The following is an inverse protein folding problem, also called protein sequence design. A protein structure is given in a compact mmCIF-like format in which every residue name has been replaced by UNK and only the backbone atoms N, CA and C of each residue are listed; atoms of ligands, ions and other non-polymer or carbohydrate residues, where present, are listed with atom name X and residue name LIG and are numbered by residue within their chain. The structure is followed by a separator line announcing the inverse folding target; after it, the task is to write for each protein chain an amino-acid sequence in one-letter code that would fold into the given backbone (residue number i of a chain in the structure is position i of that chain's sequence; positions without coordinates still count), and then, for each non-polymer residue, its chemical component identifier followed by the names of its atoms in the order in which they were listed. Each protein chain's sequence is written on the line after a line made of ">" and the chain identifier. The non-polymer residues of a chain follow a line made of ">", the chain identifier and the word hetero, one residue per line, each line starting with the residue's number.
data_IF_415876944203
#
_entry.id   IF_415876944203
#
_cell.length_a   1.000
_cell.length_b   1.000
_cell.length_c   1.000
_cell.angle_alpha   90.00
_cell.angle_beta   90.00
_cell.angle_gamma   90.00
#
_symmetry.space_group_name_H-M   'P 1'
#
loop_
_entity.id
_entity.type
_entity.pdbx_description
1 polymer ?
#
# COMPACT_ATOMS: atom_id res chain seq x y z
N UNK A 1 95.36 2.94 -47.39
CA UNK A 1 95.30 1.68 -46.63
C UNK A 1 93.67 0.83 -46.72
N UNK A 2 93.88 -0.35 -47.44
CA UNK A 2 93.84 -1.25 -46.99
C UNK A 2 92.72 -2.03 -46.18
N UNK A 3 91.66 -3.14 -46.64
CA UNK A 3 91.29 -3.89 -47.63
C UNK A 3 90.17 -4.29 -47.53
N UNK A 4 89.79 -5.12 -48.50
CA UNK A 4 88.41 -5.95 -48.93
C UNK A 4 88.99 -7.28 -48.09
N UNK A 5 88.23 -8.21 -47.47
CA UNK A 5 87.29 -9.44 -47.68
C UNK A 5 85.55 -9.34 -47.27
N UNK A 6 84.83 -10.01 -47.80
CA UNK A 6 83.98 -11.21 -48.23
C UNK A 6 83.94 -12.29 -47.20
N UNK A 7 82.23 -12.57 -47.48
CA UNK A 7 81.59 -13.75 -47.75
C UNK A 7 81.73 -15.14 -46.66
N UNK A 8 80.63 -15.38 -46.18
CA UNK A 8 79.83 -16.66 -46.51
C UNK A 8 78.72 -17.39 -45.07
N UNK A 9 77.61 -17.07 -45.36
CA UNK A 9 76.69 -18.00 -45.65
C UNK A 9 76.36 -19.67 -45.31
N UNK A 10 75.34 -19.73 -44.81
CA UNK A 10 74.68 -20.69 -43.95
C UNK A 10 73.57 -20.76 -43.81
N UNK A 11 72.26 -21.15 -44.33
CA UNK A 11 70.88 -21.14 -43.69
C UNK A 11 70.62 -22.37 -43.74
N UNK A 12 69.30 -23.01 -42.65
CA UNK A 12 68.18 -23.53 -42.11
C UNK A 12 67.44 -23.34 -42.00
N UNK A 13 66.05 -24.14 -42.45
CA UNK A 13 64.83 -23.76 -42.78
C UNK A 13 63.82 -24.52 -41.18
N UNK A 14 63.29 -23.44 -40.71
CA UNK A 14 62.21 -24.12 -39.76
C UNK A 14 60.79 -24.76 -40.16
N UNK A 15 60.30 -25.55 -39.55
CA UNK A 15 58.91 -26.38 -39.98
C UNK A 15 57.76 -25.31 -39.35
N UNK A 16 56.81 -25.03 -40.63
CA UNK A 16 55.55 -23.80 -40.28
C UNK A 16 55.05 -24.47 -39.41
N UNK A 17 54.42 -25.96 -38.92
CA UNK A 17 53.57 -26.53 -38.86
C UNK A 17 53.21 -26.51 -37.36
N UNK A 18 54.08 -25.78 -36.30
CA UNK A 18 54.07 -25.38 -34.75
C UNK A 18 53.19 -24.38 -34.69
N UNK A 19 53.30 -23.05 -35.40
CA UNK A 19 52.93 -21.48 -35.35
C UNK A 19 50.71 -22.13 -35.41
N UNK A 20 50.31 -22.96 -36.17
CA UNK A 20 48.43 -22.52 -36.07
C UNK A 20 47.96 -23.42 -34.94
N UNK A 21 48.92 -24.24 -34.65
CA UNK A 21 47.82 -24.59 -33.71
C UNK A 21 47.91 -24.34 -32.09
N UNK A 22 49.42 -23.06 -32.36
CA UNK A 22 49.70 -22.35 -30.99
C UNK A 22 48.52 -20.94 -30.89
N UNK A 23 48.27 -20.80 -31.98
CA UNK A 23 47.54 -19.49 -32.39
C UNK A 23 46.25 -19.79 -31.85
N UNK A 24 45.38 -21.19 -32.81
CA UNK A 24 44.48 -21.42 -32.25
C UNK A 24 44.02 -21.71 -30.75
N UNK A 25 44.97 -22.32 -30.23
CA UNK A 25 44.99 -22.21 -29.10
C UNK A 25 44.72 -21.34 -28.09
N UNK A 26 45.57 -20.24 -28.35
CA UNK A 26 45.96 -18.85 -27.86
C UNK A 26 44.66 -17.99 -28.11
N UNK A 27 44.07 -18.33 -29.19
CA UNK A 27 42.69 -17.66 -29.50
C UNK A 27 41.36 -18.08 -28.33
N UNK A 28 41.47 -19.40 -28.06
CA UNK A 28 40.57 -20.33 -27.61
C UNK A 28 40.87 -19.97 -25.94
N UNK A 29 41.63 -19.90 -25.62
CA UNK A 29 42.29 -19.27 -24.17
C UNK A 29 41.88 -17.42 -23.86
N UNK A 30 42.07 -16.94 -24.96
CA UNK A 30 42.03 -15.73 -24.88
C UNK A 30 40.29 -15.36 -24.77
N UNK A 31 39.22 -16.13 -25.89
CA UNK A 31 37.86 -15.80 -25.94
C UNK A 31 37.33 -16.71 -24.49
N UNK A 32 38.03 -17.40 -23.62
CA UNK A 32 37.12 -18.28 -23.15
C UNK A 32 37.78 -17.40 -21.30
N UNK A 33 38.92 -16.41 -21.26
CA UNK A 33 39.19 -15.75 -20.78
C UNK A 33 38.03 -14.08 -20.59
N UNK A 34 38.35 -13.65 -22.01
CA UNK A 34 37.10 -12.63 -22.27
C UNK A 34 35.33 -12.83 -21.67
N UNK A 35 35.15 -13.88 -22.20
CA UNK A 35 33.96 -14.40 -21.47
C UNK A 35 33.40 -14.79 -20.22
N UNK A 36 34.64 -14.67 -19.62
CA UNK A 36 34.86 -15.08 -17.91
C UNK A 36 34.95 -13.67 -17.38
N UNK A 37 35.66 -12.71 -17.85
CA UNK A 37 35.32 -11.62 -17.62
C UNK A 37 33.86 -10.71 -18.04
N UNK A 38 33.18 -11.03 -18.95
CA UNK A 38 31.98 -10.77 -18.65
C UNK A 38 31.01 -10.95 -18.04
N UNK A 39 31.39 -11.98 -18.14
CA UNK A 39 30.33 -12.75 -16.47
C UNK A 39 30.77 -12.71 -15.59
N UNK A 40 31.97 -11.62 -15.12
CA UNK A 40 32.12 -11.04 -13.56
C UNK A 40 32.30 -9.31 -13.81
N UNK A 41 31.66 -9.07 -14.87
CA UNK A 41 31.08 -6.99 -15.12
C UNK A 41 29.79 -7.62 -14.95
N UNK A 42 28.86 -8.29 -16.11
CA UNK A 42 27.52 -8.08 -16.43
C UNK A 42 26.85 -8.24 -14.67
N UNK A 43 27.18 -8.72 -13.11
CA UNK A 43 26.58 -8.60 -12.41
C UNK A 43 26.86 -7.06 -11.36
N UNK A 44 27.88 -6.90 -11.80
CA UNK A 44 28.13 -5.39 -11.48
C UNK A 44 27.29 -4.37 -11.84
N UNK A 45 27.05 -4.32 -13.35
CA UNK A 45 25.94 -3.48 -13.77
C UNK A 45 24.67 -3.46 -13.30
N UNK A 46 24.29 -4.58 -12.63
CA UNK A 46 22.78 -4.86 -12.27
C UNK A 46 23.07 -4.13 -10.78
N UNK A 47 24.04 -4.23 -10.46
CA UNK A 47 24.02 -3.93 -8.71
C UNK A 47 24.29 -2.19 -8.74
N UNK A 48 24.58 -1.55 -9.70
CA UNK A 48 24.92 -0.31 -10.07
C UNK A 48 23.30 0.05 -10.61
N UNK A 49 22.18 -0.41 -11.09
CA UNK A 49 20.51 -0.03 -11.46
C UNK A 49 20.13 -0.42 -10.02
N UNK A 50 20.07 -1.07 -9.43
CA UNK A 50 19.48 -1.22 -8.10
C UNK A 50 19.85 -0.54 -7.06
N UNK A 51 20.85 0.01 -7.02
CA UNK A 51 21.98 0.91 -5.90
C UNK A 51 20.82 2.50 -6.25
N UNK A 52 21.01 2.70 -7.70
CA UNK A 52 20.48 3.77 -8.22
C UNK A 52 19.07 3.88 -8.05
N UNK A 53 18.25 3.00 -7.74
CA UNK A 53 16.77 3.28 -7.82
C UNK A 53 16.66 3.55 -6.19
N UNK A 54 17.49 2.63 -5.01
CA UNK A 54 17.69 2.93 -3.74
C UNK A 54 18.12 4.57 -3.34
N UNK A 55 19.17 4.54 -3.93
CA UNK A 55 19.29 6.24 -3.86
C UNK A 55 18.40 7.51 -4.39
N UNK A 56 17.65 7.27 -5.52
CA UNK A 56 16.15 7.76 -6.12
C UNK A 56 15.35 8.06 -5.13
N UNK A 57 15.46 6.77 -4.42
CA UNK A 57 14.43 6.37 -3.43
C UNK A 57 14.76 7.47 -2.11
N UNK A 58 16.23 8.04 -1.74
CA UNK A 58 16.50 8.70 -0.53
C UNK A 58 16.31 10.18 -1.04
N UNK A 59 16.77 10.29 -2.28
CA UNK A 59 16.71 11.84 -3.13
C UNK A 59 15.38 12.76 -2.96
N UNK A 60 14.21 11.81 -3.31
CA UNK A 60 12.61 12.43 -3.29
C UNK A 60 12.71 12.62 -1.42
N UNK A 61 12.83 11.59 -0.46
CA UNK A 61 12.75 11.95 0.69
C UNK A 61 13.36 13.60 0.95
N UNK A 62 14.82 13.88 0.91
CA UNK A 62 15.22 14.83 1.27
C UNK A 62 15.02 16.59 0.45
N UNK A 63 14.47 16.39 -0.29
CA UNK A 63 14.05 17.56 -1.35
C UNK A 63 12.46 17.64 -0.49
N UNK A 64 11.67 17.41 0.72
CA UNK A 64 10.97 17.70 1.30
C UNK A 64 11.01 18.34 2.42
N UNK A 65 12.67 18.67 2.80
CA UNK A 65 13.16 18.92 4.04
C UNK A 65 13.22 20.54 4.19
N UNK A 66 13.30 20.66 2.70
CA UNK A 66 13.73 22.51 2.39
C UNK A 66 12.81 23.51 2.14
N UNK A 67 11.40 23.22 1.97
CA UNK A 67 10.27 23.97 2.10
C UNK A 67 9.31 24.21 2.84
N UNK A 68 9.39 23.88 3.93
CA UNK A 68 8.39 23.70 4.93
C UNK A 68 8.27 25.10 5.86
N UNK A 69 9.11 26.03 5.12
CA UNK A 69 9.29 27.48 5.79
C UNK A 69 8.05 28.58 5.27
N UNK A 70 7.39 28.29 4.14
CA UNK A 70 6.59 30.10 3.88
C UNK A 70 5.45 29.47 3.08
N UNK A 71 4.31 30.18 4.52
CA UNK A 71 3.22 31.04 3.78
C UNK A 71 1.42 30.67 4.28
N UNK A 72 1.20 30.56 5.75
CA UNK A 72 0.24 30.64 5.84
C UNK A 72 -0.99 32.08 4.97
N UNK A 73 -2.32 31.81 4.39
CA UNK A 73 -3.53 32.64 5.05
C UNK A 73 -4.11 32.58 3.82
N UNK A 74 -5.56 31.87 4.46
CA UNK A 74 -6.97 32.86 4.07
C UNK A 74 -7.60 31.82 2.97
N UNK A 75 -8.58 31.43 3.31
CA UNK A 75 -10.18 31.04 3.13
C UNK A 75 -10.85 32.10 1.89
N UNK A 76 -11.73 31.01 1.49
CA UNK A 76 -13.37 31.31 1.71
C UNK A 76 -14.15 30.00 0.88
N UNK A 77 -15.20 29.23 1.14
CA UNK A 77 -16.41 28.14 1.35
C UNK A 77 -17.36 28.77 -0.21
N UNK A 78 -18.37 27.94 -0.35
CA UNK A 78 -18.42 26.78 -0.74
C UNK A 78 -19.42 25.90 -1.72
N UNK A 79 -19.67 24.55 -2.02
CA UNK A 79 -20.89 23.82 -2.30
C UNK A 79 -20.67 23.49 -3.74
N UNK A 80 -21.50 22.20 -4.31
CA UNK A 80 -22.24 21.14 -3.70
C UNK A 80 -21.98 19.98 -4.77
N UNK A 81 -22.46 19.17 -4.15
CA UNK A 81 -22.57 17.79 -4.46
C UNK A 81 -22.74 17.16 -6.09
N UNK A 82 -22.00 15.78 -6.40
CA UNK A 82 -23.19 14.92 -6.58
C UNK A 82 -22.43 13.34 -7.07
N UNK A 83 -22.99 12.42 -6.41
CA UNK A 83 -22.47 11.20 -6.54
C UNK A 83 -22.91 10.39 -8.38
N UNK A 84 -21.82 9.33 -8.45
CA UNK A 84 -22.02 8.44 -9.54
C UNK A 84 -21.03 7.05 -9.15
N UNK A 85 -21.96 5.93 -9.34
CA UNK A 85 -21.42 4.10 -8.83
C UNK A 85 -20.56 3.83 -9.81
N UNK A 86 -19.73 2.87 -9.24
CA UNK A 86 -18.36 2.59 -9.86
C UNK A 86 -18.98 0.81 -9.57
N UNK A 87 -19.06 0.03 -10.97
CA UNK A 87 -19.05 -1.17 -11.12
C UNK A 87 -18.21 -1.97 -12.10
N UNK A 88 -17.93 -3.08 -11.96
CA UNK A 88 -16.75 -3.44 -12.82
C UNK A 88 -15.74 -3.67 -13.14
N UNK A 89 -14.75 -4.50 -12.10
CA UNK A 89 -14.51 -6.20 -12.49
C UNK A 89 -13.08 -6.43 -13.27
N UNK A 90 -12.21 -6.33 -12.24
CA UNK A 90 -10.58 -6.47 -12.96
C UNK A 90 -10.60 -8.08 -12.59
N UNK A 91 -10.53 -8.65 -13.79
CA UNK A 91 -9.58 -9.92 -13.96
C UNK A 91 -8.06 -9.95 -13.84
N UNK A 92 -7.13 -10.28 -13.16
CA UNK A 92 -5.75 -10.56 -12.77
C UNK A 92 -4.83 -11.02 -14.07
N UNK A 93 -3.72 -10.27 -14.92
CA UNK A 93 -2.91 -10.42 -15.55
C UNK A 93 -1.77 -10.13 -15.09
N UNK A 94 -0.66 -11.29 -15.18
CA UNK A 94 0.59 -10.95 -14.87
C UNK A 94 1.12 -10.02 -15.74
N UNK A 95 1.97 -9.18 -15.45
CA UNK A 95 2.38 -7.91 -16.02
C UNK A 95 3.32 -8.67 -16.67
N UNK A 96 3.69 -8.81 -18.33
CA UNK A 96 4.27 -9.48 -19.04
C UNK A 96 4.56 -7.60 -19.59
N UNK A 97 6.06 -7.43 -19.99
CA UNK A 97 6.34 -6.46 -20.79
C UNK A 97 5.66 -6.69 -22.23
N UNK A 98 4.97 -5.44 -22.79
CA UNK A 98 4.10 -5.44 -23.78
C UNK A 98 5.20 -5.84 -25.37
N UNK A 99 4.19 -6.68 -25.94
CA UNK A 99 4.35 -6.89 -27.01
C UNK A 99 4.90 -6.54 -27.89
N UNK A 100 5.94 -6.48 -29.04
CA UNK A 100 5.92 -5.32 -30.35
C UNK A 100 4.32 -5.41 -31.11
N UNK A 101 3.80 -5.94 -31.11
CA UNK A 101 2.13 -6.49 -31.89
C UNK A 101 1.56 -5.62 -30.72
N UNK A 102 1.48 -5.70 -29.39
CA UNK A 102 0.45 -4.60 -28.28
C UNK A 102 0.98 -3.37 -28.04
N UNK A 103 2.45 -3.24 -28.41
CA UNK A 103 3.24 -1.61 -28.32
C UNK A 103 2.15 -0.70 -29.96
N UNK A 104 2.39 -1.64 -30.91
CA UNK A 104 1.19 -1.20 -31.68
C UNK A 104 -0.24 -1.15 -31.78
N UNK A 105 -1.14 -1.71 -30.97
CA UNK A 105 -1.99 -1.89 -30.88
C UNK A 105 -2.42 -0.94 -29.90
N UNK A 106 -1.64 -0.63 -28.67
CA UNK A 106 -1.66 0.96 -27.70
C UNK A 106 -1.47 1.89 -28.70
N UNK A 107 -0.49 2.14 -29.71
CA UNK A 107 -0.62 3.23 -30.42
C UNK A 107 -1.88 3.84 -31.09
N UNK A 108 -2.49 2.36 -32.03
CA UNK A 108 -3.85 2.55 -32.52
C UNK A 108 -4.49 3.08 -31.75
N UNK A 109 -4.78 2.25 -30.63
CA UNK A 109 -5.94 2.95 -29.79
C UNK A 109 -5.52 4.26 -29.16
N UNK A 110 -4.51 4.88 -29.02
CA UNK A 110 -4.14 5.80 -28.46
C UNK A 110 -4.56 7.20 -29.56
N UNK A 111 -4.49 6.88 -30.50
CA UNK A 111 -4.72 8.02 -31.97
C UNK A 111 -6.54 7.93 -31.82
N UNK A 112 -6.95 6.58 -31.83
CA UNK A 112 -8.32 6.47 -31.76
C UNK A 112 -9.39 7.45 -30.72
N UNK A 113 -8.34 6.88 -29.28
CA UNK A 113 -8.77 7.79 -28.11
C UNK A 113 -9.06 9.76 -28.39
N UNK A 114 -7.60 9.75 -29.21
CA UNK A 114 -7.47 11.60 -29.25
C UNK A 114 -8.48 11.78 -29.94
N UNK A 115 -8.97 11.12 -31.58
CA UNK A 115 -9.72 11.25 -31.92
C UNK A 115 -11.54 11.65 -31.61
N UNK A 116 -11.19 10.27 -31.02
CA UNK A 116 -12.86 10.26 -30.25
C UNK A 116 -13.03 11.78 -28.98
N UNK A 117 -12.15 12.02 -28.55
CA UNK A 117 -11.87 13.04 -28.09
C UNK A 117 -12.51 14.51 -28.43
N UNK A 118 -11.30 14.54 -29.80
CA UNK A 118 -11.82 15.55 -31.06
C UNK A 118 -13.18 15.99 -31.13
N UNK A 119 -14.04 14.68 -31.60
CA UNK A 119 -15.31 14.58 -31.41
C UNK A 119 -15.92 14.84 -30.63
N UNK A 120 -16.01 14.56 -29.63
CA UNK A 120 -16.58 15.37 -28.28
C UNK A 120 -17.75 13.85 -27.32
N UNK A 121 -16.81 12.80 -27.99
CA UNK A 121 -17.10 11.39 -27.28
C UNK A 121 -16.68 10.75 -26.45
N UNK A 122 -16.81 11.47 -25.04
CA UNK A 122 -16.10 11.39 -24.29
C UNK A 122 -16.01 9.88 -23.23
N UNK A 123 -16.84 9.74 -23.13
CA UNK A 123 -17.31 8.07 -23.00
C UNK A 123 -16.54 7.08 -23.55
N UNK A 124 -16.47 7.03 -24.66
CA UNK A 124 -15.49 6.37 -25.70
C UNK A 124 -14.02 6.25 -25.53
N UNK A 125 -13.35 7.68 -26.14
CA UNK A 125 -12.36 8.16 -25.63
C UNK A 125 -11.74 7.51 -23.99
N UNK A 126 -12.67 7.94 -23.22
CA UNK A 126 -11.69 6.60 -21.70
C UNK A 126 -11.67 5.89 -21.90
N UNK A 127 -12.76 4.86 -22.62
CA UNK A 127 -12.36 3.27 -22.54
C UNK A 127 -11.33 3.34 -23.44
N UNK A 128 -11.16 3.88 -24.58
CA UNK A 128 -9.56 3.85 -25.37
C UNK A 128 -8.25 4.24 -24.89
N UNK A 129 -8.22 4.65 -23.98
CA UNK A 129 -7.65 5.59 -23.12
C UNK A 129 -7.21 4.04 -21.70
N UNK A 130 -8.03 4.02 -21.54
CA UNK A 130 -7.88 2.23 -20.79
C UNK A 130 -7.44 1.30 -21.57
N UNK A 131 -7.72 0.68 -22.90
CA UNK A 131 -7.86 0.06 -23.55
C UNK A 131 -6.00 -0.15 -24.33
N UNK A 132 -5.69 1.61 -24.40
CA UNK A 132 -3.94 1.73 -24.86
C UNK A 132 -3.26 1.19 -23.22
N UNK A 133 -3.60 1.52 -22.27
CA UNK A 133 -3.01 1.29 -21.19
C UNK A 133 -3.02 0.16 -20.64
N UNK A 134 -4.10 -0.96 -21.09
CA UNK A 134 -4.04 -2.46 -21.01
C UNK A 134 -2.90 -3.05 -21.66
N UNK A 135 -2.92 -2.80 -23.51
CA UNK A 135 -2.29 -3.08 -23.96
C UNK A 135 -0.62 -2.94 -23.79
N UNK A 136 -0.12 -1.28 -23.40
CA UNK A 136 1.24 -1.24 -22.78
C UNK A 136 0.67 -0.14 -21.45
N UNK A 137 1.05 -0.72 -20.40
CA UNK A 137 0.76 -0.38 -19.40
C UNK A 137 2.01 0.59 -18.72
N UNK A 138 3.07 0.86 -19.52
CA UNK A 138 4.20 1.59 -19.77
C UNK A 138 4.15 2.34 -20.87
N UNK A 139 3.08 2.80 -21.57
CA UNK A 139 3.10 3.73 -22.36
C UNK A 139 3.15 4.83 -21.97
N UNK A 140 3.80 5.54 -21.94
CA UNK A 140 4.51 7.54 -21.43
C UNK A 140 3.35 8.15 -22.30
N UNK A 141 3.23 8.30 -23.65
CA UNK A 141 2.65 9.44 -24.23
C UNK A 141 1.11 8.63 -23.97
N UNK A 142 0.60 7.82 -23.38
CA UNK A 142 -1.51 7.18 -23.15
C UNK A 142 -1.31 7.68 -21.97
N UNK A 143 -0.58 7.88 -20.63
CA UNK A 143 -0.59 8.10 -19.46
C UNK A 143 -0.64 9.68 -19.51
N UNK A 144 0.40 10.19 -20.69
CA UNK A 144 0.24 12.28 -20.54
C UNK A 144 -0.81 12.44 -21.04
N UNK A 145 -1.42 11.98 -22.08
CA UNK A 145 -2.40 12.58 -23.18
C UNK A 145 -3.58 12.14 -22.05
N UNK A 146 -3.81 11.10 -21.22
CA UNK A 146 -5.34 10.41 -20.57
C UNK A 146 -5.16 11.52 -19.27
N UNK A 147 -3.59 11.82 -18.97
CA UNK A 147 -3.80 12.80 -17.60
C UNK A 147 -4.55 14.11 -18.35
N UNK A 148 -4.18 14.32 -19.34
CA UNK A 148 -4.96 15.74 -19.97
C UNK A 148 -6.21 15.65 -20.15
N UNK A 149 -6.66 14.78 -20.83
CA UNK A 149 -7.89 14.08 -21.09
C UNK A 149 -8.86 14.42 -19.58
N UNK A 150 -8.39 13.33 -18.32
CA UNK A 150 -8.70 13.81 -17.20
C UNK A 150 -8.79 14.85 -16.44
N UNK A 151 -7.92 15.97 -16.55
CA UNK A 151 -8.00 17.64 -15.96
C UNK A 151 -9.42 18.07 -16.53
N UNK A 152 -9.41 17.24 -18.05
CA UNK A 152 -10.84 18.41 -18.73
C UNK A 152 -12.28 17.81 -17.86
N UNK A 153 -12.02 16.66 -17.28
CA UNK A 153 -13.10 16.10 -16.45
C UNK A 153 -13.29 16.44 -15.05
N UNK A 154 -12.47 17.18 -14.65
CA UNK A 154 -12.14 18.20 -13.14
C UNK A 154 -11.12 16.95 -12.15
N UNK A 155 -10.97 15.81 -12.91
CA UNK A 155 -10.31 14.65 -12.01
C UNK A 155 -8.59 15.10 -12.05
N UNK A 156 -8.48 16.00 -11.08
CA UNK A 156 -7.03 16.72 -10.85
C UNK A 156 -6.35 15.42 -10.08
N UNK A 157 -6.79 14.72 -9.60
CA UNK A 157 -6.42 13.56 -8.93
C UNK A 157 -5.15 12.67 -10.03
N UNK A 158 -6.47 11.97 -10.54
CA UNK A 158 -6.05 11.44 -11.37
C UNK A 158 -5.21 11.85 -12.62
N UNK A 159 -5.54 13.06 -13.02
CA UNK A 159 -4.37 13.29 -13.87
C UNK A 159 -2.81 13.55 -13.34
N UNK A 160 -2.82 14.23 -11.97
CA UNK A 160 -1.52 13.98 -11.67
C UNK A 160 -0.93 12.21 -11.27
N UNK A 161 -1.52 11.38 -10.96
CA UNK A 161 -1.29 9.76 -11.25
C UNK A 161 -0.80 9.35 -11.99
N UNK A 162 -1.25 9.60 -12.79
CA UNK A 162 -0.86 9.44 -14.78
C UNK A 162 0.30 10.54 -14.85
N UNK A 163 0.74 11.59 -14.48
CA UNK A 163 1.45 12.10 -14.74
C UNK A 163 2.81 11.82 -14.15
N UNK A 164 2.79 11.01 -13.11
CA UNK A 164 3.95 10.56 -11.89
C UNK A 164 4.16 9.31 -12.15
N UNK A 165 3.43 8.58 -12.83
CA UNK A 165 3.05 7.02 -13.42
C UNK A 165 4.03 7.21 -14.32
N UNK A 166 3.93 8.71 -15.55
CA UNK A 166 4.71 8.73 -16.81
C UNK A 166 6.14 9.01 -16.75
N UNK A 167 6.77 10.05 -15.35
CA UNK A 167 7.75 10.13 -15.10
C UNK A 167 8.25 9.11 -14.40
N UNK A 168 7.65 8.23 -13.75
CA UNK A 168 8.47 7.14 -13.19
C UNK A 168 8.91 6.21 -14.22
N UNK A 169 8.35 6.51 -15.42
CA UNK A 169 8.98 5.20 -16.59
C UNK A 169 9.55 6.21 -17.53
N UNK A 170 9.54 7.26 -17.64
CA UNK A 170 10.69 8.59 -18.04
C UNK A 170 10.51 9.66 -17.40
N UNK A 171 11.45 9.83 -16.54
CA UNK A 171 12.17 11.05 -16.30
C UNK A 171 12.35 11.90 -16.58
N UNK A 172 12.31 12.08 -17.64
CA UNK A 172 12.51 13.43 -18.70
C UNK A 172 11.89 13.61 -19.88
N UNK A 173 10.56 12.78 -19.91
CA UNK A 173 9.50 13.58 -20.44
C UNK A 173 8.94 14.86 -20.14
N UNK A 174 8.90 15.80 -21.37
CA UNK A 174 8.89 17.22 -21.13
C UNK A 174 7.53 17.42 -20.95
N UNK A 175 6.54 16.83 -21.41
CA UNK A 175 5.04 17.47 -20.96
C UNK A 175 4.50 16.57 -20.09
N UNK A 176 4.95 15.37 -19.54
CA UNK A 176 4.53 15.02 -17.92
C UNK A 176 5.08 15.87 -17.04
N UNK A 177 6.64 16.36 -17.13
CA UNK A 177 7.01 17.15 -16.25
C UNK A 177 6.36 18.32 -15.75
N UNK A 178 6.19 19.31 -17.11
CA UNK A 178 5.19 20.32 -17.21
C UNK A 178 3.88 20.16 -16.18
N UNK A 179 3.43 18.94 -16.91
CA UNK A 179 2.23 19.33 -16.39
C UNK A 179 2.24 18.91 -14.86
N UNK A 180 2.72 17.61 -14.46
CA UNK A 180 3.00 17.62 -12.72
C UNK A 180 3.54 18.60 -12.07
N UNK A 181 4.45 19.20 -12.85
CA UNK A 181 4.83 20.84 -11.46
C UNK A 181 3.50 21.87 -11.58
N UNK A 182 2.98 21.70 -12.36
CA UNK A 182 1.46 22.26 -12.29
C UNK A 182 0.16 21.62 -11.56
N UNK A 183 -0.19 20.57 -11.51
CA UNK A 183 -1.09 19.69 -10.65
C UNK A 183 -0.26 19.50 -9.48
N UNK A 184 1.37 19.02 -8.83
CA UNK A 184 1.31 18.77 -7.59
C UNK A 184 0.77 19.62 -6.82
N UNK A 185 1.21 20.96 -6.38
CA UNK A 185 0.45 21.73 -5.77
C UNK A 185 -1.10 21.90 -5.19
N UNK A 186 -1.31 21.63 -6.34
CA UNK A 186 -3.02 21.49 -6.57
C UNK A 186 -3.86 20.21 -5.56
N UNK A 187 -2.80 19.20 -5.90
CA UNK A 187 -3.18 17.93 -4.88
C UNK A 187 -3.05 17.92 -3.48
N UNK A 188 -1.63 18.23 -3.24
CA UNK A 188 -1.39 18.88 -2.28
C UNK A 188 -2.15 19.46 -1.32
N UNK A 189 -2.63 20.30 -2.02
CA UNK A 189 -3.46 21.05 -1.49
C UNK A 189 -4.75 20.52 -1.00
N UNK A 190 -5.31 19.80 -2.17
CA UNK A 190 -6.86 18.63 -2.14
C UNK A 190 -6.44 17.69 -0.85
N UNK A 191 -5.22 17.13 -1.39
CA UNK A 191 -5.29 16.06 0.06
C UNK A 191 -5.37 16.68 1.45
N UNK A 192 -4.85 18.17 1.66
CA UNK A 192 -4.33 18.41 2.97
C UNK A 192 -6.26 18.90 3.49
N UNK A 193 -6.82 19.35 2.32
CA UNK A 193 -7.96 20.05 2.80
C UNK A 193 -9.19 19.01 3.06
N UNK A 194 -8.78 17.54 2.35
CA UNK A 194 -9.21 16.58 2.93
C UNK A 194 -8.72 16.09 4.41
N UNK A 195 -7.86 16.04 4.66
CA UNK A 195 -7.47 15.61 6.27
C UNK A 195 -8.37 16.72 7.11
N UNK A 196 -8.14 17.96 6.45
CA UNK A 196 -8.77 19.28 7.62
C UNK A 196 -10.47 18.56 7.64
N UNK A 197 -10.92 18.10 6.72
CA UNK A 197 -12.53 17.88 7.06
C UNK A 197 -12.41 16.17 7.98
N UNK A 198 -11.51 15.84 7.26
CA UNK A 198 -11.32 13.90 8.65
C UNK A 198 -11.31 14.53 10.05
N UNK A 199 -10.37 15.53 10.52
CA UNK A 199 -10.12 15.80 11.67
C UNK A 199 -11.29 17.15 12.15
N UNK A 200 -12.34 17.67 11.46
CA UNK A 200 -13.24 18.14 11.49
C UNK A 200 -14.48 17.24 12.75
N UNK A 201 -14.29 16.02 11.61
CA UNK A 201 -15.21 15.03 11.80
C UNK A 201 -14.99 14.05 13.14
N UNK A 202 -13.54 13.78 13.29
CA UNK A 202 -13.01 13.10 14.73
C UNK A 202 -13.27 14.26 15.79
N UNK A 203 -13.00 15.28 16.02
CA UNK A 203 -13.31 16.62 16.65
C UNK A 203 -15.07 16.47 17.62
N UNK A 204 -15.86 15.96 16.13
CA UNK A 204 -17.35 16.01 16.52
C UNK A 204 -17.74 14.54 17.44
N UNK A 205 -17.32 13.82 16.79
CA UNK A 205 -17.12 12.11 17.69
C UNK A 205 -16.91 12.36 18.84
N UNK A 206 -15.42 13.05 19.16
CA UNK A 206 -14.78 13.10 20.59
C UNK A 206 -15.49 14.11 21.37
N UNK A 207 -16.49 14.93 20.89
CA UNK A 207 -17.39 15.73 21.44
C UNK A 207 -18.58 14.64 22.02
N UNK A 208 -18.81 13.70 22.13
CA UNK A 208 -19.91 13.11 22.11
C UNK A 208 -19.72 12.36 23.65
N UNK A 209 -20.62 12.56 24.60
CA UNK A 209 -19.90 12.15 26.27
C UNK A 209 -19.98 10.36 26.01
N UNK A 210 -18.94 10.00 26.75
CA UNK A 210 -18.30 8.49 26.66
C UNK A 210 -19.25 7.88 27.72
N UNK A 211 -20.14 8.63 28.23
CA UNK A 211 -21.27 7.57 28.35
C UNK A 211 -22.64 7.08 27.66
N UNK A 212 -22.31 7.73 26.61
CA UNK A 212 -23.72 7.90 25.66
C UNK A 212 -23.97 6.26 24.96
N UNK A 213 -25.10 5.49 24.99
CA UNK A 213 -25.50 4.44 25.09
C UNK A 213 -25.63 4.32 23.69
N UNK A 214 -26.50 5.15 22.47
CA UNK A 214 -25.39 4.78 21.25
C UNK A 214 -24.67 4.61 20.77
N UNK A 215 -23.27 5.88 21.41
CA UNK A 215 -22.31 5.39 20.83
C UNK A 215 -21.45 4.41 21.80
N UNK A 216 -21.67 3.54 22.61
CA UNK A 216 -21.39 2.66 23.29
C UNK A 216 -21.80 1.06 22.05
N UNK A 217 -23.28 1.31 22.01
CA UNK A 217 -23.77 0.14 20.78
C UNK A 217 -22.91 0.23 19.86
N UNK A 218 -23.14 1.35 19.02
CA UNK A 218 -22.22 1.70 17.89
C UNK A 218 -20.81 0.70 17.73
N UNK A 219 -20.29 1.16 19.06
CA UNK A 219 -18.84 0.77 19.16
C UNK A 219 -18.84 -0.48 19.28
N UNK A 220 -19.39 -1.23 19.81
CA UNK A 220 -19.89 -3.13 20.23
C UNK A 220 -20.02 -3.71 18.83
N UNK A 221 -21.04 -2.96 18.46
CA UNK A 221 -21.53 -3.41 16.94
C UNK A 221 -20.41 -3.44 15.75
N UNK A 222 -19.37 -2.10 15.71
CA UNK A 222 -18.32 -1.84 14.86
C UNK A 222 -17.17 -3.24 15.60
N UNK A 223 -16.56 -3.62 16.55
CA UNK A 223 -16.07 -4.31 16.86
C UNK A 223 -16.03 -5.32 16.51
N UNK A 224 -17.53 -6.35 16.22
CA UNK A 224 -17.98 -7.77 15.46
C UNK A 224 -17.52 -7.28 14.18
N UNK A 225 -17.86 -6.31 13.15
CA UNK A 225 -18.09 -5.65 12.01
C UNK A 225 -16.47 -5.58 11.54
N UNK A 226 -15.74 -5.38 12.21
CA UNK A 226 -14.18 -4.88 12.40
C UNK A 226 -13.46 -6.65 11.97
N UNK A 227 -13.38 -7.26 12.86
CA UNK A 227 -13.43 -8.69 12.72
C UNK A 227 -13.93 -9.35 11.40
N UNK A 228 -15.12 -9.33 10.91
CA UNK A 228 -16.03 -9.98 9.86
C UNK A 228 -15.32 -9.35 8.78
N UNK A 229 -14.88 -7.83 8.12
CA UNK A 229 -14.32 -7.82 7.38
C UNK A 229 -12.89 -7.74 7.03
N UNK A 230 -12.40 -7.55 8.34
CA UNK A 230 -10.70 -8.07 8.54
C UNK A 230 -10.39 -9.30 8.30
N UNK A 231 -11.17 -10.85 8.48
CA UNK A 231 -10.82 -12.08 8.27
C UNK A 231 -11.28 -12.51 6.56
N UNK A 232 -12.41 -11.64 6.01
CA UNK A 232 -13.32 -11.88 4.89
C UNK A 232 -12.33 -11.49 3.57
N UNK A 233 -11.57 -10.00 3.82
CA UNK A 233 -11.03 -9.74 3.16
C UNK A 233 -9.68 -11.09 2.71
N UNK A 234 -9.61 -11.77 3.41
CA UNK A 234 -8.58 -12.77 3.37
C UNK A 234 -8.73 -13.90 2.27
N UNK A 235 -10.16 -14.40 2.82
CA UNK A 235 -10.91 -15.31 1.97
C UNK A 235 -12.09 -16.22 3.12
N UNK A 236 -11.87 -15.94 4.27
CA UNK A 236 -12.89 -16.50 5.11
C UNK A 236 -14.08 -16.05 5.13
N UNK A 237 -15.35 -17.31 4.81
CA UNK A 237 -16.46 -17.47 4.50
C UNK A 237 -17.63 -17.40 5.64
N UNK A 238 -17.46 -16.92 6.53
CA UNK A 238 -18.17 -16.82 8.02
C UNK A 238 -19.07 -15.55 7.78
N UNK A 239 -20.32 -15.48 8.23
CA UNK A 239 -21.24 -14.24 8.56
C UNK A 239 -20.34 -13.85 9.73
N UNK A 240 -21.38 -12.67 9.59
CA UNK A 240 -21.72 -11.49 10.73
C UNK A 240 -21.94 -12.15 12.03
N UNK A 241 -23.04 -12.95 12.03
CA UNK A 241 -23.74 -13.36 12.77
C UNK A 241 -22.60 -14.83 13.37
N UNK A 242 -22.39 -15.87 12.39
CA UNK A 242 -21.51 -16.62 12.95
C UNK A 242 -20.39 -16.13 13.34
N UNK A 243 -20.13 -15.26 13.35
CA UNK A 243 -18.57 -14.36 14.28
C UNK A 243 -19.00 -14.37 15.65
N UNK A 244 -20.45 -13.54 15.61
CA UNK A 244 -21.09 -13.06 16.75
C UNK A 244 -21.16 -14.33 18.00
N UNK A 245 -22.21 -15.32 16.56
CA UNK A 245 -21.98 -16.47 17.70
C UNK A 245 -20.90 -17.23 18.57
N UNK A 246 -19.69 -17.35 17.65
CA UNK A 246 -18.35 -18.15 17.87
C UNK A 246 -18.11 -17.15 19.31
N UNK A 247 -17.84 -15.49 19.13
CA UNK A 247 -17.47 -15.06 20.13
C UNK A 247 -17.98 -14.39 21.84
N UNK A 248 -19.63 -14.71 21.39
CA UNK A 248 -19.64 -14.52 22.80
C UNK A 248 -20.28 -16.16 23.32
N UNK A 249 -20.69 -17.49 22.57
CA UNK A 249 -21.07 -18.56 23.47
C UNK A 249 -19.37 -19.57 23.39
N UNK A 250 -18.63 -19.30 22.34
CA UNK A 250 -17.45 -19.62 22.66
C UNK A 250 -17.95 -21.59 21.88
N UNK A 251 -18.89 -21.59 21.18
CA UNK A 251 -19.44 -23.02 20.44
C UNK A 251 -19.18 -22.87 18.86
N UNK A 252 -18.88 -23.91 18.35
CA UNK A 252 -18.42 -24.20 17.05
C UNK A 252 -19.48 -23.95 16.13
N UNK A 253 -19.36 -23.34 14.91
CA UNK A 253 -20.47 -23.02 14.09
C UNK A 253 -20.64 -24.90 13.05
N UNK A 254 -21.22 -25.21 13.22
CA UNK A 254 -21.45 -26.82 12.53
C UNK A 254 -21.47 -26.08 11.02
N UNK A 255 -20.63 -27.50 10.31
CA UNK A 255 -20.69 -27.12 8.27
C UNK A 255 -19.29 -26.14 8.43
N UNK A 256 -18.63 -25.54 9.56
CA UNK A 256 -17.43 -24.15 8.86
C UNK A 256 -16.41 -25.14 9.37
N UNK A 257 -15.23 -24.42 8.72
CA UNK A 257 -13.80 -25.22 8.62
C UNK A 257 -13.35 -24.24 9.75
N UNK A 258 -12.32 -25.36 11.16
CA UNK A 258 -12.10 -25.01 12.12
C UNK A 258 -11.47 -23.89 12.37
N UNK A 259 -10.07 -23.71 11.12
CA UNK A 259 -9.11 -22.99 10.65
C UNK A 259 -10.11 -21.24 10.54
N UNK A 260 -10.87 -21.24 10.18
CA UNK A 260 -12.06 -19.69 9.74
C UNK A 260 -12.66 -19.66 11.14
N UNK A 261 -12.65 -20.32 11.88
CA UNK A 261 -13.10 -19.79 13.32
C UNK A 261 -12.19 -19.36 14.26
N UNK A 262 -10.49 -20.70 13.90
CA UNK A 262 -9.72 -20.02 14.96
C UNK A 262 -9.30 -18.41 14.50
N UNK A 263 -9.27 -17.87 12.90
CA UNK A 263 -9.02 -16.88 12.94
C UNK A 263 -9.71 -15.87 13.46
N UNK A 264 -11.04 -16.09 13.52
CA UNK A 264 -12.03 -15.41 14.66
C UNK A 264 -11.69 -15.08 15.69
N UNK A 265 -11.15 -16.00 16.19
CA UNK A 265 -10.53 -16.27 17.70
C UNK A 265 -9.54 -15.34 17.68
N UNK A 266 -8.69 -15.48 16.97
CA UNK A 266 -7.08 -15.54 16.87
C UNK A 266 -7.50 -13.34 16.41
N UNK A 267 -8.23 -12.94 15.55
CA UNK A 267 -7.83 -11.89 15.69
C UNK A 267 -9.10 -11.02 16.65
N UNK A 268 -10.00 -11.76 17.54
CA UNK A 268 -10.78 -11.04 19.00
C UNK A 268 -9.71 -11.23 19.89
N UNK A 269 -8.57 -11.69 20.16
CA UNK A 269 -7.63 -11.74 21.21
C UNK A 269 -6.28 -10.85 20.80
N UNK A 270 -6.28 -10.61 19.24
CA UNK A 270 -5.03 -9.90 19.03
C UNK A 270 -6.07 -8.08 19.09
N UNK A 271 -7.11 -8.20 18.69
CA UNK A 271 -7.89 -6.80 19.04
C UNK A 271 -7.81 -6.60 20.63
N UNK A 272 -8.15 -7.39 21.74
CA UNK A 272 -8.41 -7.35 23.24
C UNK A 272 -7.33 -6.69 23.37
N UNK A 273 -6.05 -7.56 22.97
CA UNK A 273 -4.41 -7.39 23.42
C UNK A 273 -3.87 -5.76 23.22
N UNK A 274 -4.40 -5.45 22.19
CA UNK A 274 -4.23 -4.27 21.48
C UNK A 274 -4.96 -3.13 22.34
N UNK A 275 -6.16 -3.02 22.33
CA UNK A 275 -6.67 -2.53 23.33
C UNK A 275 -6.57 -1.92 25.02
N UNK A 276 -6.43 -3.01 25.28
CA UNK A 276 -5.69 -3.18 26.80
C UNK A 276 -4.34 -3.12 27.32
N UNK A 277 -3.79 -3.32 26.47
CA UNK A 277 -2.21 -3.19 26.52
C UNK A 277 -1.43 -2.34 25.92
N UNK A 278 -1.60 -2.39 24.75
CA UNK A 278 -0.78 -1.16 23.71
C UNK A 278 -1.36 0.58 23.53
N UNK A 279 -2.80 0.61 23.24
CA UNK A 279 -3.66 2.01 23.41
C UNK A 279 -2.91 2.79 24.34
N UNK A 280 -3.56 2.51 25.69
CA UNK A 280 -2.87 3.00 26.94
C UNK A 280 -1.42 2.79 27.39
N UNK A 281 -0.61 2.46 26.53
CA UNK A 281 0.99 2.49 27.17
C UNK A 281 1.62 3.78 26.36
N UNK A 282 2.44 4.12 27.56
CA UNK A 282 3.09 5.11 26.76
C UNK A 282 4.29 4.77 26.75
N UNK A 283 5.07 5.15 25.53
CA UNK A 283 6.16 4.67 24.50
C UNK A 283 6.56 4.27 23.05
N UNK A 284 7.82 4.12 23.05
CA UNK A 284 7.94 3.65 21.69
C UNK A 284 7.02 2.05 21.60
N UNK A 285 6.55 1.84 20.61
CA UNK A 285 6.31 0.39 19.48
C UNK A 285 7.34 0.12 19.04
N UNK A 286 7.66 -1.21 19.83
CA UNK A 286 8.46 -2.25 19.64
C UNK A 286 8.43 -3.62 18.81
N UNK A 287 9.58 -4.00 18.15
CA UNK A 287 9.25 -5.25 17.46
C UNK A 287 8.91 -6.48 17.94
N UNK A 288 8.64 -6.89 19.31
CA UNK A 288 8.53 -7.94 20.20
C UNK A 288 6.63 -7.14 20.61
N UNK A 289 6.20 -5.83 20.32
CA UNK A 289 4.97 -5.51 19.87
C UNK A 289 4.19 -6.20 19.04
N UNK A 290 4.73 -5.91 17.27
CA UNK A 290 4.25 -6.50 15.92
C UNK A 290 4.19 -8.00 16.45
N UNK A 291 5.52 -8.84 16.75
CA UNK A 291 5.85 -10.30 17.24
C UNK A 291 4.38 -10.55 18.26
N UNK A 292 3.97 -9.80 19.04
CA UNK A 292 2.86 -10.28 20.11
C UNK A 292 1.41 -10.26 19.65
N UNK A 293 1.11 -9.01 18.44
CA UNK A 293 0.00 -9.28 17.79
C UNK A 293 -0.09 -10.32 16.80
N UNK A 294 1.13 -10.60 15.90
CA UNK A 294 1.10 -11.12 15.23
C UNK A 294 0.62 -13.26 16.12
N UNK A 295 1.58 -12.75 16.96
CA UNK A 295 1.05 -14.54 18.04
C UNK A 295 -0.18 -14.44 17.96
N UNK A 296 -1.11 -13.83 18.71
CA UNK A 296 -2.43 -13.69 19.08
C UNK A 296 -3.19 -13.87 17.46
N UNK A 297 -2.76 -13.08 16.32
CA UNK A 297 -3.62 -13.42 15.23
C UNK A 297 -3.54 -14.47 14.46
N UNK A 298 -2.62 -15.38 14.70
CA UNK A 298 -2.27 -16.73 13.89
C UNK A 298 -1.79 -17.74 14.86
N UNK A 299 -2.34 -17.59 16.61
CA UNK A 299 -2.12 -18.63 17.11
C UNK A 299 -3.12 -19.60 17.42
N UNK A 300 -4.00 -19.42 16.85
CA UNK A 300 -4.96 -20.58 17.23
C UNK A 300 -4.88 -21.51 15.81
N UNK A 301 -4.43 -21.03 14.98
CA UNK A 301 -4.27 -21.81 13.35
C UNK A 301 -3.24 -22.56 12.76
N UNK A 302 -2.08 -21.51 12.80
CA UNK A 302 -0.46 -22.11 13.22
C UNK A 302 -0.16 -21.51 14.25
N UNK A 303 -0.01 -22.32 15.31
CA UNK A 303 0.96 -21.94 16.87
C UNK A 303 2.40 -22.21 16.87
N UNK A 304 2.61 -22.36 15.81
CA UNK A 304 4.18 -22.80 14.95
C UNK A 304 4.92 -21.62 14.52
N UNK A 305 3.88 -21.12 13.82
CA UNK A 305 4.93 -20.05 13.12
C UNK A 305 4.59 -18.29 13.68
N UNK A 306 3.25 -18.62 14.68
CA UNK A 306 2.73 -17.71 15.34
C UNK A 306 3.65 -16.64 16.04
N UNK A 307 3.87 -15.43 15.46
CA UNK A 307 4.72 -14.69 16.31
C UNK A 307 6.64 -14.81 15.73
N UNK A 308 6.48 -15.24 14.43
CA UNK A 308 8.05 -16.06 14.01
C UNK A 308 8.19 -15.21 12.79
N UNK A 309 9.01 -14.48 12.73
CA UNK A 309 9.66 -14.61 11.01
C UNK A 309 9.86 -15.50 10.31
N UNK A 310 8.92 -15.51 9.19
CA UNK A 310 9.52 -15.97 7.98
C UNK A 310 10.70 -16.54 7.43
N UNK A 311 10.80 -18.06 7.12
CA UNK A 311 12.44 -18.44 6.73
C UNK A 311 12.22 -18.55 5.40
N UNK A 312 11.57 -18.28 4.89
CA UNK A 312 11.25 -19.23 3.22
C UNK A 312 10.82 -17.67 2.54
N UNK A 313 11.28 -17.64 1.38
CA UNK A 313 11.07 -16.64 -0.05
C UNK A 313 9.69 -16.41 -0.23
N UNK A 314 8.76 -15.74 -0.55
CA UNK A 314 7.71 -16.12 -0.91
C UNK A 314 7.06 -15.47 -2.18
N UNK A 315 6.49 -15.22 -2.94
CA UNK A 315 5.40 -14.31 -3.78
C UNK A 315 4.45 -13.76 -3.71
N UNK A 316 4.11 -12.10 -3.52
CA UNK A 316 2.79 -12.06 -2.98
C UNK A 316 2.25 -11.18 -3.98
N UNK A 317 1.15 -11.86 -5.01
CA UNK A 317 0.52 -11.21 -6.25
C UNK A 317 1.88 -11.04 -7.02
N UNK A 318 2.57 -10.04 -7.33
CA UNK A 318 3.85 -9.41 -8.00
C UNK A 318 4.68 -8.84 -7.36
N UNK A 319 4.60 -8.39 -5.87
CA UNK A 319 5.65 -8.10 -5.67
C UNK A 319 6.21 -9.33 -4.45
N UNK A 320 8.08 -9.37 -4.67
CA UNK A 320 8.77 -10.14 -4.24
C UNK A 320 9.28 -9.13 -2.68
N UNK A 321 8.94 -9.65 -1.19
CA UNK A 321 9.48 -8.96 -0.27
C UNK A 321 10.84 -9.07 -0.14
N UNK A 322 11.53 -8.37 0.69
CA UNK A 322 12.70 -8.56 1.09
C UNK A 322 13.76 -10.16 1.80
N UNK A 323 14.43 -10.25 1.55
CA UNK A 323 14.77 -12.00 1.50
C UNK A 323 14.47 -12.31 3.23
N UNK A 324 14.46 -13.26 3.86
CA UNK A 324 14.28 -13.63 5.20
C UNK A 324 15.71 -13.09 5.74
N UNK A 325 16.79 -13.29 4.99
CA UNK A 325 18.20 -12.97 5.70
C UNK A 325 18.47 -11.99 6.13
N UNK A 326 17.47 -10.62 5.24
CA UNK A 326 17.10 -9.06 5.59
C UNK A 326 16.24 -8.83 6.80
N UNK A 327 15.55 -9.47 6.95
CA UNK A 327 13.96 -9.67 8.02
C UNK A 327 14.34 -8.70 8.74
N UNK A 328 15.14 -9.41 9.72
CA UNK A 328 15.63 -8.65 10.94
C UNK A 328 15.66 -7.26 11.10
N UNK A 329 16.51 -6.73 10.10
CA UNK A 329 17.44 -5.17 9.80
C UNK A 329 16.27 -4.32 9.09
N UNK A 330 15.19 -5.14 8.22
CA UNK A 330 13.71 -4.21 7.79
C UNK A 330 13.50 -4.13 8.96
N UNK A 331 12.74 -5.00 9.31
CA UNK A 331 11.43 -4.60 10.79
C UNK A 331 12.87 -3.74 12.23
N UNK A 332 13.83 -3.98 12.39
CA UNK A 332 14.59 -2.52 13.01
C UNK A 332 14.38 -1.20 12.06
N UNK A 333 14.53 -1.37 11.14
CA UNK A 333 14.31 0.19 10.08
C UNK A 333 13.09 1.27 10.28
N UNK A 334 12.46 -0.56 10.13
CA UNK A 334 10.68 -0.31 10.02
C UNK A 334 10.75 0.62 11.44
N UNK A 335 10.52 -0.20 12.76
CA UNK A 335 10.40 0.36 14.25
C UNK A 335 11.13 1.52 13.95
N UNK A 336 12.38 1.58 13.62
CA UNK A 336 12.78 3.42 14.06
C UNK A 336 12.14 4.22 13.35
N UNK A 337 11.40 4.33 12.46
CA UNK A 337 10.99 5.04 11.04
C UNK A 337 9.56 5.58 12.37
N UNK A 338 8.87 4.09 12.51
CA UNK A 338 7.74 4.43 13.65
C UNK A 338 7.60 4.91 14.89
N UNK A 339 8.72 5.55 15.07
CA UNK A 339 9.46 6.02 16.71
C UNK A 339 10.18 7.16 15.97
N UNK A 340 10.16 7.52 14.61
CA UNK A 340 11.23 8.82 14.44
C UNK A 340 10.50 10.02 14.64
N UNK A 341 10.97 10.93 15.10
CA UNK A 341 9.87 12.71 14.89
C UNK A 341 9.25 13.15 13.20
N UNK A 342 10.09 12.59 12.21
CA UNK A 342 9.59 12.38 10.69
C UNK A 342 8.50 11.84 10.35
N UNK A 343 7.96 10.55 11.54
CA UNK A 343 6.97 10.53 11.15
C UNK A 343 5.62 10.94 12.24
N UNK A 344 6.13 11.33 13.56
CA UNK A 344 5.16 11.71 14.29
C UNK A 344 4.76 13.29 13.42
N UNK A 345 5.58 14.10 12.90
CA UNK A 345 5.40 15.14 12.29
C UNK A 345 3.93 14.97 10.95
N UNK A 346 3.66 13.55 11.03
CA UNK A 346 3.25 13.23 9.57
C UNK A 346 1.74 13.34 10.44
N UNK A 347 0.36 13.82 9.36
CA UNK A 347 -0.86 13.49 9.96
C UNK A 347 -0.83 12.22 10.10
N UNK A 348 -1.42 12.15 11.52
CA UNK A 348 -2.19 10.61 11.44
C UNK A 348 -2.43 9.53 11.01
N UNK A 349 -3.87 10.00 9.68
CA UNK A 349 -4.35 9.26 8.61
C UNK A 349 -3.01 8.71 7.89
N UNK A 350 -2.49 9.58 7.55
CA UNK A 350 -0.78 9.36 6.48
C UNK A 350 0.01 8.67 7.44
N UNK A 351 0.03 8.66 8.59
CA UNK A 351 1.14 7.94 9.42
C UNK A 351 0.53 6.65 9.70
N UNK A 352 -0.74 6.36 9.76
CA UNK A 352 -0.86 4.98 9.86
C UNK A 352 -0.99 4.03 8.66
N UNK A 353 -1.43 4.97 7.48
CA UNK A 353 -1.52 3.95 5.93
C UNK A 353 -0.20 3.62 5.11
N UNK A 354 1.23 4.83 6.03
CA UNK A 354 2.59 4.37 5.01
C UNK A 354 3.04 3.03 6.40
N UNK A 355 2.67 3.22 7.52
CA UNK A 355 2.86 1.92 8.57
C UNK A 355 1.97 0.87 8.34
N UNK A 356 1.19 1.07 7.83
CA UNK A 356 0.34 -0.26 7.37
C UNK A 356 0.86 -0.91 5.78
N UNK A 357 1.29 0.25 4.84
CA UNK A 357 2.03 -0.36 3.72
C UNK A 357 3.18 -0.96 3.94
N UNK A 358 4.04 -0.18 4.28
CA UNK A 358 5.54 -0.59 5.04
C UNK A 358 5.52 -2.02 5.56
N UNK A 359 4.73 -2.00 6.35
CA UNK A 359 4.65 -3.72 7.35
C UNK A 359 4.20 -5.18 6.14
N UNK A 360 3.05 -4.18 5.24
CA UNK A 360 2.63 -4.95 4.23
C UNK A 360 3.69 -6.11 2.57
N UNK A 361 4.86 -4.54 2.75
CA UNK A 361 5.30 -4.63 1.44
C UNK A 361 6.97 -5.63 2.14
N UNK A 362 7.10 -5.14 3.65
CA UNK A 362 8.04 -6.37 3.91
C UNK A 362 7.79 -7.60 4.32
N UNK A 363 6.74 -8.01 4.50
CA UNK A 363 5.97 -8.97 4.46
C UNK A 363 6.33 -10.07 5.25
N UNK A 364 7.07 -9.63 7.10
CA UNK A 364 7.80 -10.35 7.63
C UNK A 364 7.03 -11.85 8.29
N UNK A 365 5.56 -12.28 7.70
CA UNK A 365 5.60 -13.70 8.55
C UNK A 365 5.17 -14.37 6.96
N UNK A 366 5.18 -15.63 7.40
CA UNK A 366 4.51 -16.62 6.40
C UNK A 366 3.27 -16.17 6.04
N UNK A 367 2.10 -16.27 6.86
CA UNK A 367 0.80 -15.76 6.74
C UNK A 367 0.26 -14.25 8.29
N UNK A 368 -0.86 -14.29 7.99
CA UNK A 368 -0.87 -12.68 9.18
C UNK A 368 -0.75 -11.43 9.02
N UNK A 369 -0.09 -11.20 7.93
CA UNK A 369 0.69 -9.92 7.33
C UNK A 369 -0.26 -9.01 7.18
N UNK A 370 -1.46 -9.06 6.64
CA UNK A 370 -2.75 -8.04 6.32
C UNK A 370 -3.78 -7.73 7.33
N UNK A 371 -3.77 -9.01 8.32
CA UNK A 371 -4.62 -8.74 9.32
C UNK A 371 -3.62 -8.34 10.60
N UNK A 372 -2.51 -8.10 10.99
CA UNK A 372 -1.16 -7.54 11.55
C UNK A 372 -1.40 -6.10 11.26
N UNK A 373 -1.18 -6.00 10.31
CA UNK A 373 -1.06 -4.52 9.02
C UNK A 373 -1.85 -3.48 9.84
N UNK A 374 -3.31 -4.09 9.32
CA UNK A 374 -4.21 -3.84 9.88
C UNK A 374 -5.07 -2.95 11.05
N UNK A 375 -4.08 -4.11 12.25
CA UNK A 375 -4.54 -3.72 13.77
C UNK A 375 -3.60 -2.64 13.70
N UNK A 376 -2.16 -2.79 13.02
CA UNK A 376 -0.84 -1.88 13.38
C UNK A 376 -1.51 -0.52 12.78
N UNK A 377 -1.92 -0.11 11.95
CA UNK A 377 -2.86 0.98 11.65
C UNK A 377 -3.73 1.72 12.38
N UNK A 378 -4.50 1.12 12.69
CA UNK A 378 -5.88 0.87 13.85
C UNK A 378 -5.20 1.90 15.14
N UNK A 379 -3.91 0.53 15.62
CA UNK A 379 -3.52 1.11 16.97
C UNK A 379 -2.57 2.63 17.02
N UNK A 380 -2.12 2.91 15.76
CA UNK A 380 -1.75 4.24 15.63
C UNK A 380 -3.05 5.21 15.14
N UNK A 381 -4.04 4.68 14.74
CA UNK A 381 -5.25 5.71 14.88
C UNK A 381 -5.61 6.23 16.03
N UNK A 382 -5.85 4.79 16.74
CA UNK A 382 -6.34 5.16 17.94
C UNK A 382 -5.48 5.38 19.18
N UNK A 383 -4.18 5.83 19.23
CA UNK A 383 -2.57 5.91 20.14
C UNK A 383 -3.14 7.86 19.83
N UNK A 384 -3.60 8.33 18.39
CA UNK A 384 -3.04 9.50 18.31
C UNK A 384 -4.96 9.93 18.28
N UNK A 385 -5.94 9.70 18.79
CA UNK A 385 -7.47 9.57 19.31
C UNK A 385 -8.82 9.55 17.94
N UNK A 386 -8.47 8.83 16.63
CA UNK A 386 -8.62 8.55 15.75
C UNK A 386 -9.72 7.07 16.38
N UNK A 387 -10.69 6.57 16.13
CA UNK A 387 -11.73 5.61 16.21
C UNK A 387 -10.67 4.68 15.08
N UNK A 388 -11.22 3.17 15.65
CA UNK A 388 -10.64 2.30 14.79
C UNK A 388 -10.86 2.20 13.58
N UNK A 389 -10.61 1.66 12.18
CA UNK A 389 -11.25 1.84 10.86
C UNK A 389 -11.39 0.45 10.67
N UNK A 390 -12.31 0.29 9.60
CA UNK A 390 -12.74 -0.97 8.63
C UNK A 390 -12.61 -0.60 7.23
N UNK A 391 -11.45 -1.37 6.90
CA UNK A 391 -11.65 -2.01 5.43
C UNK A 391 -12.33 -2.80 4.85
N UNK A 392 -13.59 -2.27 4.44
CA UNK A 392 -14.86 -3.64 4.00
C UNK A 392 -14.18 -4.29 2.68
N UNK A 393 -15.06 -5.43 3.22
CA UNK A 393 -14.48 -6.70 2.16
C UNK A 393 -14.92 -6.31 0.77
N UNK A 394 -15.83 -5.64 0.57
CA UNK A 394 -16.20 -5.05 -1.00
C UNK A 394 -15.58 -4.12 -1.31
N UNK A 395 -14.47 -3.73 -0.56
CA UNK A 395 -13.32 -2.63 -1.24
C UNK A 395 -11.78 -3.39 -1.65
N UNK A 396 -12.03 -4.96 -1.17
CA UNK A 396 -10.66 -6.07 -1.43
C UNK A 396 -9.86 -5.47 -2.98
N UNK A 397 -10.88 -5.24 -3.85
CA UNK A 397 -10.28 -5.44 -5.55
C UNK A 397 -9.46 -3.62 -5.38
N UNK A 398 -10.12 -2.31 -4.41
CA UNK A 398 -9.32 -1.39 -4.91
C UNK A 398 -8.31 -0.87 -3.58
N UNK A 399 -8.55 -2.36 -2.63
CA UNK A 399 -7.60 -2.19 -1.98
C UNK A 399 -5.97 -2.79 -2.08
N UNK A 400 -6.58 -3.79 -2.75
CA UNK A 400 -4.97 -4.41 -3.37
C UNK A 400 -4.34 -3.70 -4.87
N UNK A 401 -5.38 -2.87 -5.71
CA UNK A 401 -5.02 -2.33 -6.59
C UNK A 401 -4.35 -1.10 -6.09
N UNK A 402 -4.86 -0.29 -4.81
CA UNK A 402 -3.84 0.72 -4.15
C UNK A 402 -2.67 0.37 -3.79
N UNK A 403 -2.47 -1.08 -3.14
CA UNK A 403 -0.80 -1.62 -2.70
C UNK A 403 -0.34 -1.96 -4.28
N UNK A 404 -0.61 -1.87 -4.84
CA UNK A 404 0.06 -2.27 -6.29
C UNK A 404 0.64 -1.02 -6.51
N UNK A 405 -0.59 -0.03 -6.79
CA UNK A 405 0.42 1.16 -7.50
C UNK A 405 1.37 1.86 -6.46
N UNK A 406 1.33 1.66 -5.07
CA UNK A 406 2.16 2.13 -4.44
C UNK A 406 3.88 1.41 -3.95
N UNK A 407 3.75 -0.16 -5.09
CA UNK A 407 4.51 -1.11 -5.07
C UNK A 407 5.58 -0.47 -6.34
N UNK A 408 4.36 0.69 -7.32
CA UNK A 408 4.85 0.79 -8.72
C UNK A 408 5.69 2.16 -8.32
N UNK A 409 5.19 3.13 -6.95
CA UNK A 409 6.19 4.06 -6.86
C UNK A 409 5.04 5.31 -5.93
N UNK A 410 4.12 5.01 -6.10
CA UNK A 410 2.96 6.18 -5.66
C UNK A 410 2.18 5.79 -4.67
N UNK A 411 2.77 6.13 -3.34
CA UNK A 411 2.17 5.48 -2.19
C UNK A 411 0.45 6.06 -1.56
N UNK A 412 0.34 8.02 -2.67
CA UNK A 412 -0.94 8.60 -2.06
C UNK A 412 -2.41 8.27 -2.27
N UNK A 413 -2.18 7.19 -3.18
CA UNK A 413 -3.98 6.81 -3.40
C UNK A 413 -3.87 5.55 -2.69
N UNK A 414 -3.04 5.01 -2.00
CA UNK A 414 -3.48 4.46 -0.46
C UNK A 414 -3.27 4.98 0.46
N UNK A 415 -2.86 6.35 0.73
CA UNK A 415 -3.17 7.23 1.98
C UNK A 415 -4.56 7.38 1.81
N UNK A 416 -4.86 7.95 0.41
CA UNK A 416 -6.52 8.95 -0.04
C UNK A 416 -7.02 7.66 0.22
N UNK A 417 -7.11 6.39 -0.07
CA UNK A 417 -7.89 4.84 0.24
C UNK A 417 -8.15 4.78 1.91
N UNK A 418 -7.16 4.75 2.60
CA UNK A 418 -7.36 4.65 4.03
C UNK A 418 -7.99 5.91 4.93
N UNK A 419 -7.75 7.29 4.24
CA UNK A 419 -8.39 8.67 4.65
C UNK A 419 -9.87 8.08 4.37
N UNK A 420 -10.26 8.11 3.01
CA UNK A 420 -12.08 7.28 2.59
C UNK A 420 -12.39 6.75 3.99
N UNK A 421 -11.57 5.14 3.69
CA UNK A 421 -12.24 4.35 5.17
C UNK A 421 -12.48 5.15 6.25
N UNK A 422 -11.56 5.95 6.98
CA UNK A 422 -11.80 6.35 7.84
C UNK A 422 -13.00 7.65 7.61
N UNK A 423 -13.10 8.03 6.88
CA UNK A 423 -14.17 9.23 6.70
C UNK A 423 -15.66 8.52 6.79
N UNK A 424 -15.79 7.20 5.84
CA UNK A 424 -16.68 6.26 6.05
C UNK A 424 -16.77 6.05 7.59
N UNK A 425 -16.09 5.27 8.55
CA UNK A 425 -16.01 5.17 9.51
C UNK A 425 -16.75 6.32 10.69
N UNK A 426 -16.23 7.44 10.64
CA UNK A 426 -16.50 8.46 11.05
C UNK A 426 -18.23 9.16 10.91
N UNK A 427 -18.18 8.87 9.63
CA UNK A 427 -19.69 9.44 9.52
C UNK A 427 -20.90 7.94 9.71
N UNK A 428 -20.43 6.77 9.90
CA UNK A 428 -20.91 5.95 10.58
C UNK A 428 -21.38 5.76 11.98
N UNK A 429 -20.19 6.47 12.81
CA UNK A 429 -20.33 6.65 13.81
C UNK A 429 -21.12 8.05 14.19
N UNK A 430 -20.71 8.87 13.69
CA UNK A 430 -21.79 10.24 14.05
C UNK A 430 -23.64 10.81 13.44
N UNK A 431 -23.52 9.42 12.35
CA UNK A 431 -24.93 9.10 12.00
C UNK A 431 -25.96 8.39 12.55
N UNK A 432 -24.93 7.03 13.25
CA UNK A 432 -25.47 6.28 14.48
C UNK A 432 -26.05 7.05 15.88
N UNK A 433 -25.02 7.97 15.76
CA UNK A 433 -24.98 8.64 17.55
C UNK A 433 -26.38 10.03 17.55
N UNK A 434 -26.37 10.36 16.15
CA UNK A 434 -27.63 11.32 15.80
C UNK A 434 -28.85 10.31 16.03
N UNK A 435 -29.17 9.27 15.37
CA UNK A 435 -30.15 8.41 14.81
C UNK A 435 -30.62 7.66 16.34
N UNK A 436 -30.16 7.17 16.90
CA UNK A 436 -30.19 6.42 18.21
C UNK A 436 -30.74 7.09 18.88
N UNK A 437 -29.77 8.21 19.19
CA UNK A 437 -30.11 9.23 20.54
C UNK A 437 -32.11 9.52 20.34
N UNK A 438 -32.55 9.71 19.20
CA UNK A 438 -33.65 9.77 18.85
C UNK A 438 -34.99 8.66 19.76
N UNK A 439 -34.48 7.27 19.07
CA UNK A 439 -35.03 5.69 19.62
C UNK A 439 -34.92 5.05 20.54
N UNK A 440 -33.89 5.69 21.58
CA UNK A 440 -33.71 5.50 22.61
C UNK A 440 -33.72 6.01 24.06
N UNK A 441 -34.99 5.32 24.62
CA UNK A 441 -35.26 6.48 26.13
C UNK A 441 -33.51 6.54 26.66
N UNK A 442 -32.69 7.72 26.95
CA UNK A 442 -31.73 8.51 27.81
C UNK A 442 -32.41 7.30 29.32
N UNK A 443 -31.08 6.29 29.43
CA UNK A 443 -31.12 6.20 30.91
C UNK A 443 -31.23 7.47 31.95
N UNK A 444 -32.38 7.65 32.21
CA UNK A 444 -32.46 8.89 33.58
C UNK A 444 -31.10 8.32 34.81
N UNK A 445 -30.72 8.97 35.29
CA UNK A 445 -29.99 9.16 36.68
C UNK A 445 -30.29 9.18 37.47
N UNK A 446 -30.09 7.79 38.29
CA UNK A 446 -30.90 7.92 39.31
C UNK A 446 -31.56 8.73 40.17
N UNK A 447 -32.91 8.76 40.38
CA UNK A 447 -33.80 9.39 41.42
C UNK A 447 -33.65 8.38 42.43
N UNK A 448 -32.79 8.51 43.67
CA UNK A 448 -33.08 8.21 44.80
C UNK A 448 -34.42 8.22 45.71
N UNK A 449 -35.16 7.38 45.13
CA UNK A 449 -37.07 7.48 45.99
C UNK A 449 -37.33 6.32 46.82
N UNK A 450 -37.12 6.03 47.87
CA UNK A 450 -37.29 5.19 48.51
C UNK A 450 -39.07 5.00 48.75
N UNK A 451 -40.00 4.52 48.45
CA UNK A 451 -41.25 4.14 49.23
C UNK A 451 -41.32 2.22 49.32
N UNK A 452 -41.69 1.92 50.71
CA UNK A 452 -41.93 0.46 51.03
C UNK A 452 -43.39 0.00 50.43
N UNK A 453 -42.99 -1.20 50.35
CA UNK A 453 -44.61 -2.31 51.08
C UNK A 453 -45.77 -2.40 50.14
N UNK A 454 -45.82 -3.31 49.37
CA UNK A 454 -47.06 -4.38 50.05
C UNK A 454 -48.54 -3.93 49.63
N UNK A 455 -49.22 -4.72 49.75
CA UNK A 455 -49.16 -6.30 49.36
C UNK A 455 -50.14 -7.14 48.72
N UNK A 456 -49.51 -8.56 48.48
CA UNK A 456 -50.82 -9.64 47.40
C UNK A 456 -51.78 -9.91 48.46
N UNK A 457 -52.95 -10.29 47.94
CA UNK A 457 -53.74 -10.75 49.13
C UNK A 457 -54.66 -11.94 47.87
N UNK A 458 -55.31 -13.08 48.21
CA UNK A 458 -54.97 -14.21 49.14
C UNK A 458 -55.15 -15.37 48.05
#
# INVERSE_FOLDING_TARGET
>A
MMFVPMASVMAVTEPKWVSVWSRFLWLMLLSMALGSLLALVLPLGAMEEQCLAILKGFYLLRSKLDRAQHAATKRTSPSTELSVTSREAGLLVVKTKASTAGRLEAKAALNQALEMKRQGKREKAHKLFLYALKMDPDYVDALNEFGIFSEEDKDIVQADYLYTRALTISPFHEKALVNRDRTLPLVEEIDQRYFSIIDSKVRKVMSIPKGNSALHRVMEETYYHHIYHTVAIEGNTLTLSEIRHILETRYAVPGKSLEEQNEVIGMHTAMKYVNTTLVSRIGSVTIDNVLEIHRRVLGYVDPVEAGRFRRTQVLVGHHVPPHPQDMEKQMQEFIQWLNSEDAMNLHPVEFAALAHYKLVYIHPFIDGNGRTSRLLMNLILMQAGYPPITIRKEQRSEYYHVLEVANEGDVRPFIRFIAKCTETTLDTLLFATTEYSVALPEAKPNHSGFKETLPVKP
#
